data_IF_246558039648
#
_entry.id   IF_246558039648
#
_cell.length_a   1.000
_cell.length_b   1.000
_cell.length_c   1.000
_cell.angle_alpha   90.00
_cell.angle_beta   90.00
_cell.angle_gamma   90.00
#
_symmetry.space_group_name_H-M   'P 1'
#
loop_
_entity.id
_entity.type
_entity.pdbx_description
1 polymer ?
#
# COMPACT_ATOMS: atom_id res chain seq x y z
N UNK A 1 -24.79 6.46 -35.15
CA UNK A 1 -24.83 5.25 -34.36
C UNK A 1 -23.63 5.03 -33.00
N UNK A 2 -22.78 6.63 -32.88
CA UNK A 2 -21.70 6.18 -31.81
C UNK A 2 -22.15 6.46 -30.61
N UNK A 3 -23.56 7.33 -30.77
CA UNK A 3 -23.90 8.19 -29.50
C UNK A 3 -24.50 7.20 -28.59
N UNK A 4 -24.88 5.47 -29.00
CA UNK A 4 -25.53 4.67 -28.40
C UNK A 4 -24.57 3.89 -27.25
N UNK A 5 -23.20 4.43 -27.31
CA UNK A 5 -22.57 3.35 -26.47
C UNK A 5 -21.39 4.36 -25.86
N UNK A 6 -21.73 5.39 -25.70
CA UNK A 6 -20.92 6.50 -24.46
C UNK A 6 -21.17 6.12 -23.24
N UNK A 7 -22.24 5.86 -23.14
CA UNK A 7 -22.20 5.44 -21.46
C UNK A 7 -21.73 4.29 -21.01
N UNK A 8 -20.99 3.22 -22.03
CA UNK A 8 -20.05 2.48 -21.85
C UNK A 8 -19.05 2.51 -20.97
N UNK A 9 -17.78 3.57 -21.40
CA UNK A 9 -17.15 3.77 -20.66
C UNK A 9 -17.32 4.32 -19.43
N UNK A 10 -17.47 5.30 -18.96
CA UNK A 10 -17.97 5.65 -17.77
C UNK A 10 -18.84 5.15 -16.56
N UNK A 11 -19.37 3.85 -17.22
CA UNK A 11 -20.09 2.65 -17.02
C UNK A 11 -19.23 1.86 -16.15
N UNK A 12 -18.08 1.18 -17.24
CA UNK A 12 -16.85 0.65 -16.68
C UNK A 12 -16.29 1.26 -15.65
N UNK A 13 -15.53 2.31 -15.66
CA UNK A 13 -15.38 3.13 -14.39
C UNK A 13 -15.88 2.81 -13.34
N UNK A 14 -17.33 3.34 -13.24
CA UNK A 14 -17.82 3.42 -12.25
C UNK A 14 -17.99 1.73 -11.48
N UNK A 15 -17.84 0.63 -12.56
CA UNK A 15 -17.97 -0.17 -11.97
C UNK A 15 -16.67 -1.13 -11.20
N UNK A 16 -15.15 -0.25 -11.95
CA UNK A 16 -14.12 -0.43 -11.26
C UNK A 16 -13.96 0.30 -9.75
N UNK A 17 -14.54 1.68 -9.27
CA UNK A 17 -14.55 1.95 -8.28
C UNK A 17 -15.69 1.17 -7.65
N UNK A 18 -16.65 0.75 -7.78
CA UNK A 18 -17.42 0.38 -7.20
C UNK A 18 -16.59 -0.76 -6.56
N UNK A 19 -15.76 -2.23 -7.23
CA UNK A 19 -15.47 -2.90 -6.67
C UNK A 19 -13.98 -3.15 -5.99
N UNK A 20 -13.37 -2.11 -6.42
CA UNK A 20 -12.11 -1.52 -5.61
C UNK A 20 -12.88 -1.03 -3.80
N UNK A 21 -13.77 -0.03 -3.70
CA UNK A 21 -14.21 0.07 -2.89
C UNK A 21 -14.91 -1.22 -2.05
N UNK A 22 -15.09 -2.39 -2.15
CA UNK A 22 -15.59 -3.62 -1.47
C UNK A 22 -14.16 -3.98 -0.88
N UNK A 23 -12.99 -3.68 -1.37
CA UNK A 23 -11.58 -4.00 -0.69
C UNK A 23 -11.31 -4.72 -1.26
N UNK A 24 -11.93 -5.46 -2.86
CA UNK A 24 -11.12 -6.57 -3.20
C UNK A 24 -9.48 -6.33 -4.35
N UNK A 25 -8.63 -7.32 -4.13
CA UNK A 25 -7.40 -6.59 -4.34
C UNK A 25 -7.84 -6.37 -5.91
N UNK A 26 -7.37 -4.93 -6.07
CA UNK A 26 -6.75 -4.45 -7.38
C UNK A 26 -6.58 -5.02 -8.93
N UNK A 27 -5.86 -5.75 -8.59
CA UNK A 27 -5.76 -6.70 -9.85
C UNK A 27 -6.74 -7.53 -10.18
N UNK A 28 -7.72 -8.21 -9.78
CA UNK A 28 -8.96 -8.61 -9.42
C UNK A 28 -10.15 -7.91 -10.40
N UNK A 29 -10.05 -6.96 -9.69
CA UNK A 29 -10.67 -5.80 -9.60
C UNK A 29 -10.93 -5.44 -11.11
N UNK A 30 -10.15 -5.18 -11.40
CA UNK A 30 -9.74 -4.01 -13.07
C UNK A 30 -9.82 -5.16 -13.74
N UNK A 31 -9.38 -6.25 -13.43
CA UNK A 31 -9.19 -7.35 -14.79
C UNK A 31 -10.41 -7.65 -14.93
N UNK A 32 -11.35 -7.77 -13.69
CA UNK A 32 -12.65 -8.78 -14.11
C UNK A 32 -13.85 -8.11 -14.57
N UNK A 33 -13.85 -6.48 -14.18
CA UNK A 33 -14.73 -5.28 -14.82
C UNK A 33 -13.96 -5.24 -16.24
N UNK A 34 -12.86 -5.03 -16.66
CA UNK A 34 -11.89 -5.31 -17.82
C UNK A 34 -12.95 -6.14 -19.09
N UNK A 35 -12.98 -7.51 -18.22
CA UNK A 35 -13.38 -9.01 -18.70
C UNK A 35 -14.85 -8.95 -18.62
N UNK A 36 -15.37 -8.41 -18.37
CA UNK A 36 -17.15 -7.91 -18.18
C UNK A 36 -17.56 -7.40 -18.99
N UNK A 37 -16.87 -5.87 -19.31
CA UNK A 37 -17.36 -4.99 -20.20
C UNK A 37 -16.93 -5.23 -21.56
N UNK A 38 -15.77 -5.79 -21.79
CA UNK A 38 -15.45 -6.40 -22.95
C UNK A 38 -16.65 -7.58 -23.54
N UNK A 39 -17.13 -8.51 -22.56
CA UNK A 39 -18.20 -9.47 -23.13
C UNK A 39 -19.43 -8.63 -23.37
N UNK A 40 -19.93 -7.55 -22.32
CA UNK A 40 -21.22 -6.91 -22.81
C UNK A 40 -20.67 -6.07 -23.82
N UNK A 41 -19.70 -5.65 -24.36
CA UNK A 41 -19.43 -4.51 -25.90
C UNK A 41 -19.35 -5.54 -26.86
N UNK A 42 -18.90 -6.67 -26.95
CA UNK A 42 -19.07 -7.58 -27.50
C UNK A 42 -20.71 -8.08 -28.22
N UNK A 43 -21.32 -8.23 -27.16
CA UNK A 43 -23.17 -9.01 -27.40
C UNK A 43 -23.59 -7.72 -27.92
N UNK A 44 -23.38 -6.47 -27.44
CA UNK A 44 -24.21 -5.37 -28.02
C UNK A 44 -23.21 -5.14 -29.09
N UNK A 45 -22.64 -5.37 -29.80
CA UNK A 45 -22.03 -5.56 -31.13
C UNK A 45 -21.20 -4.06 -31.74
N UNK A 46 -20.47 -3.52 -29.98
CA UNK A 46 -19.40 -2.23 -29.69
C UNK A 46 -18.33 -2.52 -30.65
N UNK A 47 -17.76 -3.91 -30.68
CA UNK A 47 -16.70 -4.16 -30.86
C UNK A 47 -16.31 -5.40 -31.42
N UNK A 48 -15.37 -5.59 -32.80
CA UNK A 48 -14.96 -6.95 -33.14
C UNK A 48 -14.65 -8.05 -32.38
N UNK A 49 -15.93 -9.29 -32.31
CA UNK A 49 -15.06 -10.34 -31.63
C UNK A 49 -13.92 -10.92 -31.92
N UNK A 50 -12.85 -10.30 -33.02
CA UNK A 50 -11.70 -10.27 -32.99
C UNK A 50 -10.87 -9.99 -32.12
N UNK A 51 -10.94 -8.90 -31.11
CA UNK A 51 -10.57 -8.51 -30.53
C UNK A 51 -10.09 -8.87 -29.72
N UNK A 52 -11.05 -10.77 -29.19
CA UNK A 52 -10.91 -11.34 -27.84
C UNK A 52 -9.80 -12.29 -28.45
N UNK A 53 -9.67 -12.64 -29.51
CA UNK A 53 -8.31 -13.72 -30.11
C UNK A 53 -7.30 -12.56 -30.03
N UNK A 54 -7.34 -11.27 -29.91
CA UNK A 54 -6.11 -10.47 -29.68
C UNK A 54 -5.57 -10.18 -28.16
N UNK A 55 -6.74 -10.53 -27.23
CA UNK A 55 -6.19 -10.05 -25.70
C UNK A 55 -5.37 -10.87 -25.19
N UNK A 56 -4.69 -12.79 -25.46
CA UNK A 56 -3.88 -13.05 -24.62
C UNK A 56 -2.36 -12.64 -25.70
N UNK A 57 -2.52 -11.96 -26.86
CA UNK A 57 -1.49 -11.32 -27.95
C UNK A 57 -1.34 -10.28 -26.51
N UNK A 58 -2.09 -9.08 -26.64
CA UNK A 58 -1.74 -8.05 -25.79
C UNK A 58 -1.52 -8.33 -24.38
N UNK A 59 -2.11 -9.54 -23.94
CA UNK A 59 -1.40 -9.60 -22.13
C UNK A 59 0.08 -10.23 -22.24
N UNK A 60 0.85 -10.68 -23.69
CA UNK A 60 1.98 -11.33 -23.27
C UNK A 60 2.58 -10.33 -23.86
N UNK A 61 2.06 -9.52 -24.51
CA UNK A 61 3.11 -8.47 -25.23
C UNK A 61 3.56 -7.16 -23.81
N UNK A 62 2.41 -7.80 -22.67
CA UNK A 62 2.53 -6.78 -21.73
C UNK A 62 3.56 -7.11 -20.52
N UNK A 63 3.43 -8.18 -20.68
CA UNK A 63 4.05 -9.16 -19.64
C UNK A 63 5.96 -9.34 -20.08
N UNK A 64 5.62 -9.14 -21.51
CA UNK A 64 7.63 -8.95 -21.86
C UNK A 64 8.22 -7.78 -22.09
N UNK A 65 7.04 -6.69 -21.41
CA UNK A 65 7.58 -5.30 -21.82
C UNK A 65 9.00 -5.36 -20.24
N UNK A 66 10.13 -4.89 -20.71
CA UNK A 66 11.01 -4.56 -19.94
C UNK A 66 11.12 -3.45 -18.56
N UNK A 67 10.11 -2.55 -18.47
CA UNK A 67 9.69 -1.31 -17.74
C UNK A 67 8.84 -2.30 -16.95
N UNK A 68 7.90 -3.37 -16.83
CA UNK A 68 7.72 -4.23 -15.62
C UNK A 68 8.57 -4.90 -14.83
N UNK A 69 9.86 -5.49 -15.34
CA UNK A 69 10.40 -6.13 -14.64
C UNK A 69 11.20 -4.56 -13.53
N UNK A 70 11.23 -3.28 -13.89
CA UNK A 70 10.88 -2.46 -12.65
C UNK A 70 10.50 -2.91 -11.12
N UNK A 71 9.16 -3.54 -11.45
CA UNK A 71 8.44 -4.27 -10.42
C UNK A 71 9.24 -4.88 -9.53
N UNK A 72 9.43 -5.46 -9.85
CA UNK A 72 10.54 -6.56 -9.32
C UNK A 72 11.93 -6.64 -8.52
N UNK A 73 12.81 -5.35 -9.34
CA UNK A 73 13.80 -4.58 -9.02
C UNK A 73 13.43 -3.69 -8.02
N UNK A 74 12.40 -2.95 -7.54
CA UNK A 74 12.06 -2.11 -6.76
C UNK A 74 11.72 -2.84 -5.45
N UNK A 75 10.96 -3.82 -5.57
CA UNK A 75 10.77 -4.96 -4.15
C UNK A 75 12.01 -5.47 -4.00
N UNK A 76 12.99 -5.59 -4.77
CA UNK A 76 14.49 -6.19 -4.24
C UNK A 76 15.17 -5.24 -3.52
N UNK A 77 15.07 -3.67 -4.05
CA UNK A 77 16.17 -2.95 -3.81
C UNK A 77 15.45 -2.41 -2.16
N UNK A 78 14.53 -2.70 -2.28
CA UNK A 78 13.92 -2.48 -0.56
C UNK A 78 14.06 -3.45 0.13
N UNK A 79 14.29 -4.66 -0.34
CA UNK A 79 14.28 -5.64 1.07
C UNK A 79 15.97 -5.30 1.24
N UNK A 80 16.76 -5.08 0.17
CA UNK A 80 17.91 -4.81 0.39
C UNK A 80 18.27 -3.86 1.63
N UNK A 81 17.88 -2.54 1.32
CA UNK A 81 17.91 -1.54 1.92
C UNK A 81 17.13 -2.00 3.50
N UNK A 82 16.27 -2.79 3.55
CA UNK A 82 15.95 -3.04 5.27
C UNK A 82 16.84 -3.39 5.12
N UNK A 83 17.39 -5.13 4.46
CA UNK A 83 18.46 -6.06 5.18
C UNK A 83 19.67 -5.65 5.51
N UNK A 84 20.22 -4.34 4.94
CA UNK A 84 21.16 -3.96 5.08
C UNK A 84 21.75 -2.77 6.31
N UNK A 85 20.24 -2.88 6.67
CA UNK A 85 20.62 -1.71 8.06
C UNK A 85 20.58 -0.13 8.02
N UNK A 86 20.82 0.40 6.61
CA UNK A 86 21.68 1.67 6.35
C UNK A 86 20.18 2.06 6.24
N UNK A 87 18.79 1.65 6.87
CA UNK A 87 17.68 2.33 7.03
C UNK A 87 18.11 3.46 8.55
N UNK A 88 18.01 2.20 9.28
CA UNK A 88 18.22 2.43 10.50
C UNK A 88 19.47 3.69 11.14
N UNK A 89 20.58 3.30 10.23
CA UNK A 89 22.21 4.22 10.88
C UNK A 89 21.42 5.34 10.29
N UNK A 90 20.61 5.07 9.08
CA UNK A 90 20.23 6.83 8.50
C UNK A 90 19.09 7.66 9.25
N UNK A 91 18.64 6.98 10.27
CA UNK A 91 17.76 7.33 11.08
C UNK A 91 18.47 8.05 12.20
N UNK A 92 19.35 7.32 12.90
CA UNK A 92 19.80 7.29 13.82
C UNK A 92 20.90 8.51 13.81
N UNK A 93 21.48 8.52 12.35
CA UNK A 93 22.27 10.01 12.60
C UNK A 93 21.53 11.14 11.92
N UNK A 94 20.37 10.98 11.57
CA UNK A 94 19.41 12.30 11.56
C UNK A 94 19.07 12.60 12.86
N UNK A 95 18.32 11.67 13.83
CA UNK A 95 18.10 12.36 15.06
C UNK A 95 18.60 12.63 15.87
N UNK A 96 20.29 12.48 15.59
CA UNK A 96 21.28 12.88 16.17
C UNK A 96 21.59 14.30 15.90
N UNK A 97 21.50 14.70 14.39
CA UNK A 97 21.76 16.17 13.63
C UNK A 97 20.30 16.72 14.02
N UNK A 98 18.79 16.62 14.02
CA UNK A 98 17.91 17.54 14.66
C UNK A 98 17.49 17.63 16.05
N UNK A 99 18.50 16.62 17.10
CA UNK A 99 17.74 16.04 18.54
C UNK A 99 17.69 17.52 19.49
N UNK A 100 18.67 18.38 18.73
CA UNK A 100 18.88 20.21 19.58
C UNK A 100 17.93 20.41 19.48
N UNK A 101 16.80 20.34 18.19
CA UNK A 101 15.32 20.99 18.24
C UNK A 101 14.20 20.35 18.38
N UNK A 102 13.19 20.71 19.89
CA UNK A 102 11.97 20.56 20.31
C UNK A 102 11.36 19.87 19.07
N UNK A 103 10.98 19.17 18.72
CA UNK A 103 10.60 18.00 17.45
C UNK A 103 11.29 17.91 16.58
N UNK A 104 13.03 17.40 17.17
CA UNK A 104 13.93 17.26 15.77
C UNK A 104 13.81 15.63 15.05
N UNK A 105 13.33 15.03 16.40
CA UNK A 105 12.82 13.32 16.17
C UNK A 105 11.51 12.81 14.51
N UNK A 106 10.62 13.69 15.31
CA UNK A 106 9.50 13.76 14.34
C UNK A 106 9.75 14.24 12.83
N UNK A 107 11.01 15.20 12.39
CA UNK A 107 11.45 15.83 11.31
C UNK A 107 12.44 14.87 10.75
N UNK A 108 13.40 14.24 11.27
CA UNK A 108 13.78 12.68 10.68
C UNK A 108 13.19 11.96 10.40
N UNK A 109 12.16 11.51 11.45
CA UNK A 109 11.48 10.24 10.64
C UNK A 109 10.87 10.73 9.39
N UNK A 110 10.07 11.65 9.13
CA UNK A 110 9.64 12.41 7.87
C UNK A 110 10.48 12.40 6.86
N UNK A 111 11.52 13.04 6.94
CA UNK A 111 12.95 13.06 6.02
C UNK A 111 13.49 11.96 5.45
N UNK A 112 13.71 10.98 6.59
CA UNK A 112 14.67 9.95 6.48
C UNK A 112 13.46 9.02 5.41
N UNK A 113 12.18 8.65 6.16
CA UNK A 113 11.36 8.35 5.44
C UNK A 113 11.10 8.31 4.02
N UNK A 114 10.50 9.80 3.54
CA UNK A 114 10.32 10.22 2.49
C UNK A 114 12.02 9.57 1.74
N UNK A 115 13.03 9.80 1.94
CA UNK A 115 14.38 9.60 1.28
C UNK A 115 14.27 8.01 0.62
N UNK A 116 13.65 7.29 1.75
CA UNK A 116 13.90 6.00 1.74
C UNK A 116 12.49 5.18 0.78
N UNK A 117 11.54 5.85 1.09
CA UNK A 117 10.06 6.08 -0.05
C UNK A 117 10.47 6.40 -1.15
N UNK A 118 10.97 7.30 -1.82
CA UNK A 118 11.47 8.22 -3.03
C UNK A 118 12.62 7.31 -3.65
N UNK A 119 13.22 6.12 -2.84
CA UNK A 119 14.09 5.24 -3.80
C UNK A 119 13.66 3.98 -3.81
N UNK A 120 12.70 3.90 -3.22
CA UNK A 120 11.93 2.20 -2.87
C UNK A 120 10.54 2.08 -3.66
N UNK A 121 10.17 3.14 -4.14
CA UNK A 121 8.85 3.29 -4.97
C UNK A 121 7.76 2.35 -3.93
N UNK A 122 8.09 1.82 -3.11
CA UNK A 122 7.13 1.11 -1.69
C UNK A 122 6.55 1.56 -0.57
N UNK A 123 5.24 2.16 -0.55
CA UNK A 123 5.19 3.16 0.93
C UNK A 123 5.08 2.06 1.62
N UNK A 124 4.69 0.91 1.47
CA UNK A 124 4.34 0.27 2.57
C UNK A 124 5.41 -0.62 3.27
N UNK A 125 6.62 -0.86 2.68
CA UNK A 125 7.86 -1.35 3.96
C UNK A 125 8.78 0.10 4.70
N UNK A 126 8.23 1.12 4.46
CA UNK A 126 8.92 2.43 5.42
C UNK A 126 7.78 2.54 6.90
N UNK A 127 6.78 2.67 6.08
CA UNK A 127 5.89 2.06 7.68
C UNK A 127 6.25 1.06 8.68
N UNK A 128 6.24 0.11 7.97
CA UNK A 128 6.43 -1.35 9.16
C UNK A 128 8.11 -0.66 9.98
N UNK A 129 8.67 -0.24 8.78
CA UNK A 129 10.21 -0.12 9.97
C UNK A 129 9.76 1.44 10.47
N UNK A 130 9.13 2.46 10.04
CA UNK A 130 9.22 3.40 11.50
C UNK A 130 8.19 2.91 12.75
N UNK A 131 7.37 1.96 12.59
CA UNK A 131 7.10 1.42 13.93
C UNK A 131 7.09 0.49 14.17
N UNK A 132 8.61 -0.63 14.16
CA UNK A 132 9.72 -1.26 14.51
C UNK A 132 10.63 0.27 15.04
N UNK A 133 11.16 0.59 14.22
CA UNK A 133 11.79 1.52 14.37
C UNK A 133 11.94 2.48 15.64
N UNK A 134 10.71 3.00 15.55
CA UNK A 134 9.77 3.50 16.84
C UNK A 134 10.35 2.80 17.86
N UNK A 135 9.39 1.55 18.17
CA UNK A 135 9.59 0.80 19.41
C UNK A 135 11.05 0.43 19.97
N UNK A 136 12.45 0.20 19.03
CA UNK A 136 13.93 0.10 19.28
C UNK A 136 14.13 1.36 19.98
N UNK A 137 13.83 2.48 19.67
CA UNK A 137 14.56 3.75 20.50
C UNK A 137 13.34 4.37 21.69
N UNK A 138 12.29 3.74 21.72
CA UNK A 138 11.53 3.73 23.28
C UNK A 138 12.03 2.95 24.13
N UNK A 139 12.99 1.74 24.16
CA UNK A 139 13.06 0.83 24.71
C UNK A 139 14.41 1.28 25.14
N UNK A 140 15.17 2.10 24.48
CA UNK A 140 16.47 2.52 25.29
C UNK A 140 16.10 3.79 26.16
N UNK A 141 15.40 4.55 26.27
CA UNK A 141 14.59 5.51 26.98
C UNK A 141 13.44 5.00 28.58
N UNK A 142 13.51 3.56 28.63
CA UNK A 142 13.34 3.10 29.81
C UNK A 142 11.44 3.50 30.18
N UNK A 143 10.62 3.61 29.07
CA UNK A 143 9.07 4.02 28.78
C UNK A 143 8.70 3.53 28.37
N UNK A 144 8.38 1.73 29.29
CA UNK A 144 7.55 1.08 29.13
C UNK A 144 6.34 1.04 28.71
N UNK A 145 5.82 2.02 29.58
CA UNK A 145 4.02 2.17 30.54
C UNK A 145 3.18 3.10 29.09
N UNK A 146 3.25 2.46 27.83
CA UNK A 146 2.27 2.64 26.93
C UNK A 146 1.58 1.85 26.10
N UNK A 147 2.32 0.90 26.10
CA UNK A 147 1.65 -0.78 25.75
C UNK A 147 0.52 -1.02 26.61
N UNK A 148 0.22 -0.54 28.00
CA UNK A 148 -0.88 -0.74 28.52
C UNK A 148 -1.90 0.08 28.26
N UNK A 149 -2.06 1.02 27.20
CA UNK A 149 -3.14 1.85 27.11
C UNK A 149 -3.35 1.72 25.71
N UNK A 150 -3.30 0.54 24.73
CA UNK A 150 -4.28 0.22 23.93
C UNK A 150 -5.44 -0.47 24.33
N UNK A 151 -6.58 0.09 24.20
CA UNK A 151 -7.76 -0.68 24.19
C UNK A 151 -7.94 -1.53 23.10
N UNK A 152 -7.75 -3.08 23.69
CA UNK A 152 -7.99 -4.35 23.41
C UNK A 152 -9.62 -4.23 22.69
N UNK A 153 -9.60 -4.52 21.26
CA UNK A 153 -10.77 -4.64 20.37
C UNK A 153 -11.47 -6.20 20.94
N UNK A 154 -11.73 -6.47 22.46
CA UNK A 154 -12.74 -7.53 22.33
C UNK A 154 -13.28 -6.89 23.95
N UNK A 155 -14.67 -7.04 23.55
CA UNK A 155 -15.63 -7.21 24.86
C UNK A 155 -16.40 -6.11 24.80
N UNK A 156 -17.67 -6.08 24.23
CA UNK A 156 -18.71 -5.16 24.63
C UNK A 156 -19.50 -6.31 25.61
N UNK A 157 -19.73 -5.47 26.88
CA UNK A 157 -20.30 -6.30 28.21
C UNK A 157 -19.61 -6.46 28.98
N UNK A 158 -20.12 -6.10 30.38
CA UNK A 158 -19.58 -6.50 32.18
C UNK A 158 -18.33 -5.04 32.69
N UNK A 159 -18.28 -4.47 33.13
CA UNK A 159 -19.25 -4.49 34.40
C UNK A 159 -18.66 -3.85 35.79
N UNK A 160 -19.45 -3.04 36.55
CA UNK A 160 -18.77 -2.38 37.41
C UNK A 160 -17.98 -3.17 38.30
N UNK A 161 -16.85 -2.23 38.93
CA UNK A 161 -16.47 -2.15 40.47
C UNK A 161 -16.25 -3.34 41.14
N UNK A 162 -14.59 -3.87 41.43
CA UNK A 162 -14.28 -4.25 42.62
C UNK A 162 -13.10 -4.43 42.55
N UNK A 163 -12.65 -3.78 44.01
CA UNK A 163 -11.67 -4.00 45.13
C UNK A 163 -9.55 -4.29 44.47
N UNK A 164 -9.49 -3.81 44.83
CA UNK A 164 -8.22 -3.29 46.32
C UNK A 164 -7.15 -4.88 46.44
N UNK A 165 -6.34 -3.78 46.76
CA UNK A 165 -5.86 -3.70 47.33
C UNK A 165 -5.01 -5.75 47.53
N UNK A 166 -3.22 -6.01 46.92
CA UNK A 166 -2.32 -6.23 47.76
C UNK A 166 -1.14 -6.26 46.44
#
# INVERSE_FOLDING_TARGET
>A
MTLAYEWLGPAMFAGALVLLSLGYPVAFSLGGVAILFAIFGSILGVFDPILFSAMPLRIFAIMSNYTLLAIPYFIFMGSMLEKSGIAERLLETMGILFGRMRGGLALAVVIVGALLAASTGVVAATVSIIYTGGESYYLELGKDDYYTAQPEPEGIFLGEGAKTLK
#
